data_IF_212009181327
#
_entry.id   IF_212009181327
#
_cell.length_a   1.000
_cell.length_b   1.000
_cell.length_c   1.000
_cell.angle_alpha   90.00
_cell.angle_beta   90.00
_cell.angle_gamma   90.00
#
_symmetry.space_group_name_H-M   'P 1'
#
loop_
_entity.id
_entity.type
_entity.pdbx_description
1 polymer ?
#
# COMPACT_ATOMS: atom_id res chain seq x y z
N UNK A 1 -37.67 -28.59 -19.53
CA UNK A 1 -36.99 -29.69 -19.74
C UNK A 1 -35.84 -28.42 -20.64
N UNK A 2 -34.94 -27.74 -19.68
CA UNK A 2 -33.65 -26.73 -20.54
C UNK A 2 -32.42 -27.80 -20.25
N UNK A 3 -31.91 -28.35 -21.69
CA UNK A 3 -30.59 -28.70 -21.73
C UNK A 3 -29.63 -27.53 -21.39
N UNK A 4 -28.78 -27.76 -20.06
CA UNK A 4 -27.59 -26.93 -19.87
C UNK A 4 -26.41 -27.71 -20.46
N UNK A 5 -25.66 -26.96 -21.28
CA UNK A 5 -24.58 -27.28 -21.97
C UNK A 5 -23.74 -27.72 -20.78
N UNK A 6 -23.00 -29.11 -20.81
CA UNK A 6 -22.26 -29.16 -19.43
C UNK A 6 -21.00 -29.80 -20.21
N UNK A 7 -20.17 -28.96 -21.10
CA UNK A 7 -19.21 -28.64 -21.43
C UNK A 7 -17.74 -27.67 -21.27
N UNK A 8 -18.28 -27.05 -19.73
CA UNK A 8 -17.13 -25.94 -19.71
C UNK A 8 -17.07 -25.81 -18.02
N UNK A 9 -16.75 -27.27 -17.65
CA UNK A 9 -16.76 -27.33 -16.37
C UNK A 9 -15.28 -28.48 -15.71
N UNK A 10 -14.41 -29.10 -16.94
CA UNK A 10 -13.54 -30.20 -16.70
C UNK A 10 -12.12 -29.35 -17.64
N UNK A 11 -11.48 -28.40 -16.65
CA UNK A 11 -10.68 -27.45 -16.80
C UNK A 11 -9.66 -26.38 -15.92
N UNK A 12 -9.70 -27.09 -14.86
CA UNK A 12 -9.74 -26.64 -13.07
C UNK A 12 -8.45 -27.39 -12.56
N UNK A 13 -8.00 -28.17 -12.39
CA UNK A 13 -7.05 -29.23 -12.01
C UNK A 13 -5.64 -29.90 -12.39
N UNK A 14 -4.73 -29.21 -13.11
CA UNK A 14 -3.35 -29.33 -13.53
C UNK A 14 -2.35 -27.88 -13.20
N UNK A 15 -2.06 -27.70 -12.42
CA UNK A 15 -0.77 -26.41 -12.01
C UNK A 15 -0.06 -26.15 -10.96
N UNK A 16 -0.20 -27.34 -9.97
CA UNK A 16 0.53 -27.03 -8.91
C UNK A 16 1.95 -28.29 -8.78
N UNK A 17 3.16 -28.25 -9.69
CA UNK A 17 3.89 -28.64 -9.82
C UNK A 17 5.25 -27.79 -10.02
N UNK A 18 5.60 -26.80 -9.62
CA UNK A 18 7.19 -26.30 -9.78
C UNK A 18 7.45 -26.24 -8.59
N UNK A 19 7.87 -27.51 -8.03
CA UNK A 19 8.58 -27.82 -6.70
C UNK A 19 9.94 -27.21 -7.04
N UNK A 20 10.82 -26.07 -6.40
CA UNK A 20 11.98 -25.72 -5.88
C UNK A 20 13.21 -25.75 -6.73
N UNK A 21 13.39 -25.49 -7.72
CA UNK A 21 14.51 -25.01 -8.63
C UNK A 21 15.08 -23.70 -7.99
N UNK A 22 16.10 -23.71 -7.20
CA UNK A 22 16.49 -22.46 -6.73
C UNK A 22 16.99 -20.80 -7.58
N UNK A 23 15.92 -20.11 -8.11
CA UNK A 23 16.10 -19.05 -9.40
C UNK A 23 17.19 -18.19 -9.05
N UNK A 24 17.75 -18.05 -10.01
CA UNK A 24 18.85 -16.78 -9.74
C UNK A 24 17.92 -15.24 -9.53
N UNK A 25 19.17 -14.34 -9.43
CA UNK A 25 18.25 -13.21 -9.19
C UNK A 25 17.32 -12.28 -10.48
N UNK A 26 17.77 -12.61 -11.42
CA UNK A 26 16.88 -12.62 -12.83
C UNK A 26 16.00 -12.78 -12.82
N UNK A 27 14.91 -13.33 -11.92
CA UNK A 27 13.71 -14.07 -12.24
C UNK A 27 12.70 -13.37 -11.45
N UNK A 28 12.73 -12.16 -10.82
CA UNK A 28 12.02 -11.34 -10.36
C UNK A 28 10.86 -10.89 -11.89
N UNK A 29 11.67 -10.90 -13.13
CA UNK A 29 11.28 -10.24 -14.42
C UNK A 29 10.67 -11.18 -14.82
N UNK A 30 11.31 -12.80 -14.58
CA UNK A 30 10.59 -14.04 -15.27
C UNK A 30 9.05 -13.85 -14.66
N UNK A 31 8.78 -13.72 -13.16
CA UNK A 31 7.72 -13.71 -12.01
C UNK A 31 6.54 -12.46 -12.38
N UNK A 32 6.87 -11.27 -13.01
CA UNK A 32 6.59 -10.62 -13.72
C UNK A 32 6.14 -10.54 -14.97
N UNK A 33 6.38 -11.62 -15.65
CA UNK A 33 6.02 -11.78 -17.12
C UNK A 33 4.87 -12.37 -17.19
N UNK A 34 5.23 -13.48 -16.08
CA UNK A 34 4.18 -14.70 -15.68
C UNK A 34 3.18 -13.97 -15.21
N UNK A 35 2.95 -13.37 -14.34
CA UNK A 35 1.86 -12.70 -13.76
C UNK A 35 1.01 -11.94 -14.88
N UNK A 36 1.87 -10.99 -16.02
CA UNK A 36 1.48 -10.55 -17.11
C UNK A 36 0.77 -11.29 -18.14
N UNK A 37 1.16 -12.44 -18.66
CA UNK A 37 0.43 -13.48 -19.44
C UNK A 37 -0.30 -13.89 -18.46
N UNK A 38 -0.92 -14.33 -17.53
CA UNK A 38 -1.69 -14.73 -16.14
C UNK A 38 -2.74 -13.94 -16.77
N UNK A 39 -2.56 -12.37 -16.36
CA UNK A 39 -3.70 -11.46 -16.77
C UNK A 39 -4.03 -11.10 -17.61
N UNK A 40 -3.21 -11.36 -18.84
CA UNK A 40 -3.97 -11.08 -20.26
C UNK A 40 -4.86 -12.12 -20.25
N UNK A 41 -4.34 -13.39 -19.91
CA UNK A 41 -5.08 -15.00 -19.84
C UNK A 41 -6.70 -14.42 -19.30
N UNK A 42 -6.38 -13.76 -18.13
CA UNK A 42 -7.65 -13.61 -17.42
C UNK A 42 -8.76 -12.42 -18.29
N UNK A 43 -8.27 -11.85 -19.42
CA UNK A 43 -9.10 -10.95 -20.24
C UNK A 43 -8.59 -9.34 -19.75
N UNK A 44 -7.88 -9.42 -18.74
CA UNK A 44 -7.70 -7.82 -17.95
C UNK A 44 -6.25 -6.87 -18.36
N UNK A 45 -7.07 -5.98 -19.09
CA UNK A 45 -6.00 -5.00 -20.00
C UNK A 45 -5.43 -3.74 -18.56
N UNK A 46 -5.71 -3.84 -17.65
CA UNK A 46 -5.81 -2.68 -16.76
C UNK A 46 -5.27 -3.23 -15.46
N UNK A 47 -3.45 -3.54 -15.13
CA UNK A 47 -3.05 -4.35 -13.22
C UNK A 47 -2.51 -2.69 -12.80
N UNK A 48 -2.75 -2.59 -11.55
CA UNK A 48 -1.80 -1.81 -10.52
C UNK A 48 -0.41 -3.03 -9.46
N UNK A 49 0.32 -2.88 -9.15
CA UNK A 49 0.93 -2.85 -7.98
C UNK A 49 0.80 -2.23 -6.69
N UNK A 50 0.23 -2.69 -5.54
CA UNK A 50 0.25 -2.66 -4.37
C UNK A 50 1.72 -2.83 -3.69
N UNK A 51 1.98 -2.13 -2.60
CA UNK A 51 2.71 -1.89 -1.84
C UNK A 51 3.05 -3.25 -1.27
N UNK A 52 4.18 -3.44 -1.39
CA UNK A 52 4.43 -5.04 -0.78
C UNK A 52 4.54 -5.30 0.90
N UNK A 53 4.49 -6.21 1.12
CA UNK A 53 4.50 -6.32 2.88
C UNK A 53 5.86 -7.00 3.09
N UNK A 54 6.56 -6.59 3.91
CA UNK A 54 7.82 -6.88 4.86
C UNK A 54 7.56 -7.71 6.22
N UNK A 55 8.40 -8.83 6.22
CA UNK A 55 8.33 -10.07 7.45
C UNK A 55 9.36 -10.11 7.13
N UNK A 56 9.78 -11.04 8.43
CA UNK A 56 10.41 -11.66 8.97
C UNK A 56 11.92 -11.39 8.99
N UNK A 57 11.81 -10.07 9.21
CA UNK A 57 13.21 -9.45 9.28
C UNK A 57 13.84 -8.94 7.81
N UNK A 58 13.02 -9.27 6.36
CA UNK A 58 13.53 -8.70 5.21
C UNK A 58 13.05 -6.87 5.28
N UNK A 59 14.28 -6.11 4.87
CA UNK A 59 14.84 -5.02 4.55
C UNK A 59 13.45 -3.92 3.64
N UNK A 60 13.25 -2.82 4.32
CA UNK A 60 12.43 -1.77 3.26
C UNK A 60 13.01 -1.47 2.06
N UNK A 61 14.45 -2.01 1.86
CA UNK A 61 15.75 -2.38 0.47
C UNK A 61 14.85 -3.22 -0.32
N UNK A 62 14.45 -4.72 0.48
CA UNK A 62 14.79 -5.63 -0.33
C UNK A 62 13.14 -5.98 -0.92
N UNK A 63 11.94 -5.39 -0.08
CA UNK A 63 10.93 -4.80 -1.13
C UNK A 63 11.17 -4.35 -1.77
N UNK A 64 11.74 -3.00 -1.89
CA UNK A 64 11.54 -2.15 -2.82
C UNK A 64 12.29 -2.80 -4.41
N UNK A 65 13.49 -3.52 -4.15
CA UNK A 65 14.14 -4.07 -5.17
C UNK A 65 13.11 -5.08 -5.84
N UNK A 66 12.35 -5.92 -5.16
CA UNK A 66 11.44 -7.14 -5.48
C UNK A 66 10.37 -6.34 -6.51
N UNK A 67 10.08 -5.16 -5.95
CA UNK A 67 9.16 -4.46 -6.31
C UNK A 67 9.16 -4.11 -7.93
N UNK A 68 10.50 -3.14 -8.19
CA UNK A 68 10.91 -2.50 -8.72
C UNK A 68 11.60 -4.11 -9.76
N UNK A 69 12.24 -4.63 -9.50
CA UNK A 69 12.07 -6.15 -10.61
C UNK A 69 10.72 -6.57 -11.52
N UNK A 70 10.30 -6.83 -10.35
CA UNK A 70 8.68 -7.48 -11.08
C UNK A 70 8.15 -6.34 -11.45
N UNK A 71 7.98 -5.47 -11.82
CA UNK A 71 7.74 -4.34 -12.70
C UNK A 71 8.22 -4.12 -13.78
N UNK A 72 9.81 -4.43 -14.32
CA UNK A 72 10.69 -4.62 -15.35
C UNK A 72 10.01 -6.10 -15.92
N UNK A 73 9.34 -6.78 -14.97
CA UNK A 73 8.67 -8.23 -15.82
C UNK A 73 7.28 -7.57 -16.25
N UNK A 74 6.32 -6.99 -15.43
CA UNK A 74 5.16 -6.63 -16.04
C UNK A 74 4.93 -5.82 -17.82
N UNK A 75 5.90 -4.99 -17.73
CA UNK A 75 5.83 -4.19 -18.38
C UNK A 75 6.64 -4.60 -19.87
N UNK A 76 6.84 -6.08 -19.71
CA UNK A 76 7.33 -6.26 -20.86
C UNK A 76 6.06 -7.07 -21.99
N UNK A 77 5.25 -7.42 -21.56
CA UNK A 77 3.97 -7.53 -21.86
C UNK A 77 3.07 -6.83 -22.75
N UNK A 78 2.57 -6.93 -23.68
CA UNK A 78 1.73 -5.83 -24.92
C UNK A 78 0.80 -5.72 -24.40
N UNK A 79 -0.40 -4.61 -25.26
CA UNK A 79 -1.94 -4.19 -24.21
C UNK A 79 -2.11 -4.39 -22.97
N UNK A 80 -0.96 -4.41 -22.18
CA UNK A 80 -1.31 -4.69 -20.50
C UNK A 80 -0.54 -3.32 -19.67
N UNK A 81 -1.61 -2.31 -19.94
CA UNK A 81 -1.40 -1.04 -18.86
C UNK A 81 -1.44 -1.32 -17.19
N UNK A 82 -0.32 -1.16 -16.89
CA UNK A 82 0.37 -1.05 -15.56
C UNK A 82 0.32 0.52 -15.08
N UNK A 83 -1.19 0.42 -14.14
CA UNK A 83 -1.22 1.76 -13.40
C UNK A 83 -0.51 2.18 -12.70
N UNK A 84 0.17 2.97 -12.33
CA UNK A 84 0.71 3.58 -11.32
C UNK A 84 0.16 4.18 -9.99
N UNK A 85 0.26 3.91 -8.87
CA UNK A 85 -0.08 4.22 -7.37
C UNK A 85 -0.67 6.18 -7.46
N UNK A 86 0.57 6.84 -8.15
CA UNK A 86 0.20 8.05 -8.70
C UNK A 86 -0.92 8.31 -9.12
N UNK A 87 -1.32 7.94 -10.57
CA UNK A 87 -2.55 7.95 -11.22
C UNK A 87 -3.73 7.48 -10.25
N UNK A 88 -3.57 6.63 -9.43
CA UNK A 88 -5.02 6.32 -8.55
C UNK A 88 -5.30 7.11 -7.38
N UNK A 89 -4.33 8.17 -7.01
CA UNK A 89 -4.40 9.08 -6.16
C UNK A 89 -5.65 10.14 -6.26
N UNK A 90 -6.71 9.40 -5.32
CA UNK A 90 -7.93 10.56 -5.34
C UNK A 90 -8.47 9.73 -6.46
N UNK A 91 -8.61 8.43 -7.15
CA UNK A 91 -9.87 8.13 -7.62
C UNK A 91 -10.30 6.87 -6.24
N UNK A 92 -11.38 6.94 -6.49
CA UNK A 92 -11.93 5.96 -5.75
C UNK A 92 -12.45 4.92 -6.97
N UNK A 93 -12.15 3.49 -6.49
CA UNK A 93 -12.02 2.29 -7.54
C UNK A 93 -13.17 1.38 -6.63
N UNK A 94 -13.39 2.23 -5.26
CA UNK A 94 -14.46 1.42 -4.46
C UNK A 94 -15.70 0.95 -5.18
N UNK A 95 -16.51 0.03 -5.55
CA UNK A 95 -17.15 -0.20 -6.32
C UNK A 95 -18.88 -0.13 -5.20
N UNK A 96 -18.42 0.45 -4.54
CA UNK A 96 -19.80 0.64 -3.80
C UNK A 96 -20.40 2.23 -3.44
N UNK A 97 -19.91 2.81 -4.38
CA UNK A 97 -20.68 4.63 -4.28
C UNK A 97 -21.76 4.69 -5.55
N UNK A 98 -22.42 5.64 -5.55
CA UNK A 98 -23.38 5.90 -6.49
C UNK A 98 -22.89 7.05 -7.57
N UNK A 99 -21.58 7.70 -6.95
CA UNK A 99 -20.39 8.28 -7.67
C UNK A 99 -19.73 7.44 -8.76
N UNK A 100 -19.95 6.60 -9.83
CA UNK A 100 -19.18 5.89 -10.45
C UNK A 100 -19.40 6.89 -11.80
N UNK A 101 -18.67 7.91 -11.72
CA UNK A 101 -18.32 8.78 -12.77
C UNK A 101 -16.83 8.58 -13.15
N UNK A 102 -15.82 7.87 -12.45
CA UNK A 102 -14.92 7.66 -13.04
C UNK A 102 -14.90 7.08 -14.30
N UNK A 103 -13.79 7.16 -15.43
CA UNK A 103 -14.54 6.18 -16.92
C UNK A 103 -13.63 5.05 -16.25
N UNK A 104 -14.56 3.39 -16.81
CA UNK A 104 -13.98 2.30 -16.23
C UNK A 104 -12.51 2.28 -16.77
N UNK A 105 -12.26 3.36 -17.69
CA UNK A 105 -10.45 2.91 -18.04
C UNK A 105 -9.56 3.27 -16.45
N UNK A 106 -9.72 3.97 -15.75
CA UNK A 106 -8.78 4.10 -14.81
C UNK A 106 -8.77 3.39 -13.46
N UNK A 107 -9.81 2.32 -12.83
CA UNK A 107 -9.67 1.66 -12.22
C UNK A 107 -8.87 0.15 -12.94
N UNK A 108 -8.10 -0.19 -11.86
CA UNK A 108 -7.54 -1.24 -12.24
C UNK A 108 -8.14 -2.82 -12.30
N UNK A 109 -8.37 -3.57 -13.53
CA UNK A 109 -9.15 -4.90 -13.56
C UNK A 109 -8.40 -5.89 -13.08
N UNK A 110 -7.29 -5.62 -12.58
CA UNK A 110 -6.58 -6.54 -11.46
C UNK A 110 -5.23 -6.26 -10.76
N UNK A 111 -5.05 -6.11 -9.75
CA UNK A 111 -3.83 -6.22 -8.51
C UNK A 111 -3.12 -7.14 -8.36
N UNK A 112 -1.97 -6.31 -7.93
CA UNK A 112 -0.95 -7.59 -7.78
C UNK A 112 -0.32 -6.79 -6.09
N UNK A 113 -0.66 -8.04 -5.53
CA UNK A 113 -0.20 -8.31 -4.17
C UNK A 113 1.07 -8.92 -4.09
N UNK A 114 1.81 -8.61 -3.01
CA UNK A 114 3.07 -9.19 -2.94
C UNK A 114 3.40 -8.94 -0.92
N UNK A 115 4.07 -9.90 -0.90
CA UNK A 115 5.06 -10.15 0.38
C UNK A 115 6.59 -10.51 0.32
N UNK A 116 7.76 -9.98 0.90
CA UNK A 116 9.43 -10.59 1.09
C UNK A 116 9.06 -10.92 2.32
N UNK A 117 9.73 -12.49 2.54
CA UNK A 117 10.14 -12.68 3.68
C UNK A 117 11.41 -13.31 3.80
N UNK A 118 12.36 -12.88 5.04
CA UNK A 118 13.25 -12.92 4.95
C UNK A 118 13.52 -14.60 5.85
N UNK A 119 14.08 -15.54 5.19
CA UNK A 119 14.49 -16.97 5.66
C UNK A 119 15.71 -17.11 6.20
N UNK A 120 16.04 -18.52 6.41
CA UNK A 120 17.36 -18.81 6.71
C UNK A 120 18.04 -18.83 5.76
N UNK A 121 17.47 -19.60 4.26
CA UNK A 121 18.17 -19.75 2.95
C UNK A 121 18.41 -18.53 2.27
N UNK A 122 18.01 -17.08 2.84
CA UNK A 122 17.48 -15.90 1.79
C UNK A 122 16.29 -14.97 1.74
N UNK A 123 16.12 -14.57 0.87
CA UNK A 123 14.55 -13.65 0.54
C UNK A 123 13.73 -14.91 0.32
N UNK A 124 12.46 -14.58 0.54
CA UNK A 124 11.68 -15.54 -0.27
C UNK A 124 10.40 -14.46 -0.41
N UNK A 125 9.62 -14.46 -1.54
CA UNK A 125 8.51 -13.55 -2.41
C UNK A 125 7.92 -14.46 -2.68
N UNK A 126 6.38 -13.79 -2.28
CA UNK A 126 5.07 -14.54 -2.36
C UNK A 126 4.20 -13.73 -3.21
N UNK A 127 3.64 -13.78 -4.13
CA UNK A 127 2.85 -12.14 -4.99
C UNK A 127 1.28 -13.26 -5.24
N UNK A 128 0.34 -12.36 -5.41
CA UNK A 128 -0.68 -13.04 -6.14
C UNK A 128 -1.25 -11.58 -6.99
N UNK A 129 -2.00 -12.26 -8.08
CA UNK A 129 -2.94 -11.61 -8.90
C UNK A 129 -3.81 -11.94 -8.57
N UNK A 130 -5.04 -11.05 -8.20
CA UNK A 130 -6.20 -10.63 -7.47
C UNK A 130 -7.47 -9.97 -8.33
N UNK A 131 -8.24 -10.38 -9.16
CA UNK A 131 -9.23 -10.17 -9.70
C UNK A 131 -9.90 -8.41 -8.83
N UNK A 132 -9.99 -7.63 -8.91
CA UNK A 132 -10.64 -6.29 -8.55
C UNK A 132 -12.26 -6.27 -8.32
N UNK A 133 -13.13 -7.27 -9.15
CA UNK A 133 -14.06 -7.37 -9.55
C UNK A 133 -15.31 -8.05 -8.38
N UNK A 134 -14.55 -9.11 -8.39
CA UNK A 134 -14.92 -10.43 -6.92
C UNK A 134 -13.84 -10.99 -5.88
N UNK A 135 -12.98 -10.02 -6.08
CA UNK A 135 -11.28 -10.88 -4.91
C UNK A 135 -10.67 -11.48 -5.27
N UNK A 136 -11.26 -12.58 -6.32
CA UNK A 136 -10.44 -13.98 -6.41
C UNK A 136 -9.29 -13.85 -6.88
N UNK A 137 -8.65 -14.55 -5.88
CA UNK A 137 -7.25 -15.36 -6.93
C UNK A 137 -6.80 -15.71 -7.72
N UNK A 138 -6.31 -14.90 -8.95
CA UNK A 138 -6.16 -15.87 -10.06
C UNK A 138 -5.05 -16.54 -10.28
N UNK A 139 -3.92 -15.91 -9.50
CA UNK A 139 -2.75 -16.49 -9.63
C UNK A 139 -1.85 -16.08 -8.37
N UNK A 140 -1.13 -17.37 -7.98
CA UNK A 140 -0.29 -17.72 -7.08
C UNK A 140 0.84 -17.83 -7.35
N UNK A 141 2.10 -16.93 -7.12
CA UNK A 141 3.18 -17.45 -7.38
C UNK A 141 4.40 -17.58 -6.26
N UNK A 142 5.18 -18.18 -5.81
CA UNK A 142 6.29 -18.36 -4.56
C UNK A 142 7.71 -18.22 -5.23
N UNK A 143 8.54 -17.73 -4.48
CA UNK A 143 9.85 -17.91 -5.44
C UNK A 143 10.93 -17.44 -4.28
N UNK A 144 12.13 -18.16 -4.22
CA UNK A 144 13.29 -18.29 -3.49
C UNK A 144 14.79 -17.56 -3.96
N UNK A 145 15.53 -16.64 -3.46
CA UNK A 145 16.71 -16.29 -3.43
C UNK A 145 17.33 -15.75 -2.56
N UNK A 146 18.90 -16.32 -3.11
CA UNK A 146 19.66 -15.48 -2.25
C UNK A 146 20.17 -14.48 -1.60
N UNK A 147 19.75 -13.77 -0.72
CA UNK A 147 20.09 -12.49 -0.23
C UNK A 147 21.92 -11.73 -0.95
N UNK A 148 22.20 -12.01 -2.19
CA UNK A 148 23.24 -11.30 -2.36
C UNK A 148 22.21 -10.37 -3.35
N UNK A 149 21.93 -9.37 -2.12
CA UNK A 149 21.62 -7.76 -3.08
C UNK A 149 23.15 -7.08 -3.65
N UNK A 150 23.29 -7.08 -4.97
CA UNK A 150 24.72 -6.66 -5.50
C UNK A 150 24.77 -5.45 -4.63
N UNK A 151 25.88 -5.23 -4.39
CA UNK A 151 26.56 -4.21 -2.99
C UNK A 151 26.19 -3.07 -3.92
N UNK A 152 25.64 -1.88 -3.74
CA UNK A 152 25.40 -1.12 -4.49
C UNK A 152 27.08 -0.23 -3.85
N UNK A 153 28.05 -0.82 -4.44
CA UNK A 153 29.56 0.23 -4.33
C UNK A 153 29.15 0.97 -4.79
N UNK A 154 28.76 2.32 -3.41
CA UNK A 154 28.58 3.22 -3.93
C UNK A 154 30.12 3.87 -4.48
N UNK A 155 30.04 4.42 -5.95
CA UNK A 155 30.87 4.88 -6.60
C UNK A 155 31.77 6.18 -5.89
N UNK A 156 33.11 5.21 -5.51
CA UNK A 156 34.01 6.14 -4.87
C UNK A 156 34.30 7.40 -6.10
N UNK A 157 33.81 8.46 -5.52
CA UNK A 157 33.84 9.63 -6.81
C UNK A 157 35.45 9.75 -6.02
N UNK A 158 36.42 9.50 -6.86
CA UNK A 158 37.60 10.35 -6.61
C UNK A 158 37.32 12.00 -6.54
N UNK A 159 37.74 12.24 -5.34
CA UNK A 159 37.85 14.20 -5.06
C UNK A 159 38.97 14.36 -6.35
N UNK A 160 38.47 14.79 -7.51
CA UNK A 160 39.46 14.99 -8.65
C UNK A 160 38.41 15.67 -9.84
N UNK A 161 37.64 14.83 -10.71
CA UNK A 161 37.13 14.57 -11.89
C UNK A 161 35.79 15.94 -12.06
N UNK A 162 35.71 17.26 -11.48
CA UNK A 162 34.80 17.90 -11.99
C UNK A 162 35.68 19.42 -12.35
N UNK A 163 36.85 19.41 -13.28
CA UNK A 163 37.90 20.11 -13.94
C UNK A 163 37.17 20.29 -15.27
N UNK A 164 36.20 19.60 -15.82
CA UNK A 164 35.69 20.05 -17.42
C UNK A 164 34.46 20.40 -17.26
N UNK A 165 34.22 21.44 -16.09
CA UNK A 165 32.82 22.30 -16.73
C UNK A 165 32.91 23.40 -17.44
N UNK A 166 32.37 23.51 -19.02
CA UNK A 166 33.33 24.67 -19.17
C UNK A 166 32.85 25.85 -19.35
N UNK A 167 33.60 26.37 -18.78
CA UNK A 167 33.15 28.22 -18.66
C UNK A 167 32.52 29.01 -19.19
N UNK A 168 31.30 29.66 -19.26
CA UNK A 168 30.57 30.66 -19.76
C UNK A 168 31.07 30.93 -21.25
N UNK A 169 29.72 30.55 -21.98
CA UNK A 169 30.09 30.84 -23.58
C UNK A 169 28.89 31.94 -23.58
N UNK A 170 28.97 32.68 -24.25
CA UNK A 170 28.30 33.98 -24.44
C UNK A 170 27.08 33.55 -25.38
N UNK A 171 26.22 34.53 -25.38
CA UNK A 171 24.99 34.07 -25.75
C UNK A 171 24.91 33.98 -27.45
N UNK A 172 24.37 33.09 -28.11
CA UNK A 172 23.43 33.10 -29.65
C UNK A 172 22.24 31.95 -29.42
N UNK A 173 21.14 32.39 -29.15
CA UNK A 173 19.56 32.03 -28.87
C UNK A 173 19.04 31.54 -30.55
N UNK A 174 19.46 29.95 -30.69
CA UNK A 174 18.80 29.11 -31.37
C UNK A 174 18.72 27.57 -31.27
N UNK A 175 18.47 27.20 -29.75
CA UNK A 175 18.10 25.69 -29.96
C UNK A 175 17.58 25.59 -28.15
N UNK A 176 16.53 25.18 -28.43
CA UNK A 176 16.20 25.00 -26.61
C UNK A 176 15.20 23.75 -26.79
N UNK A 177 15.41 22.36 -26.33
CA UNK A 177 13.73 21.30 -25.69
C UNK A 177 14.78 20.36 -25.72
N UNK A 178 16.06 19.95 -26.27
CA UNK A 178 16.65 18.67 -25.82
C UNK A 178 17.79 19.09 -24.19
N UNK A 179 17.77 19.89 -23.69
CA UNK A 179 19.26 20.23 -22.71
C UNK A 179 18.14 20.44 -21.18
N UNK A 180 16.66 20.55 -21.25
CA UNK A 180 16.31 21.31 -20.15
C UNK A 180 15.93 19.60 -19.38
N UNK A 181 15.34 18.47 -20.14
CA UNK A 181 15.41 17.50 -19.66
C UNK A 181 16.71 16.71 -18.86
N UNK A 182 17.84 16.67 -19.40
CA UNK A 182 18.74 16.62 -18.40
C UNK A 182 19.29 17.09 -17.04
N UNK A 183 18.70 18.54 -16.85
CA UNK A 183 19.23 18.90 -16.34
C UNK A 183 18.35 18.56 -14.55
N UNK A 184 17.21 18.81 -15.36
CA UNK A 184 15.61 18.18 -14.48
C UNK A 184 15.98 17.10 -13.87
N UNK A 185 16.47 15.87 -14.59
CA UNK A 185 17.15 14.73 -14.47
C UNK A 185 18.06 14.11 -13.18
N UNK A 186 18.99 14.85 -13.19
CA UNK A 186 20.24 15.26 -12.85
C UNK A 186 20.06 15.62 -11.21
N UNK A 187 19.09 17.15 -11.14
CA UNK A 187 18.29 17.87 -10.08
C UNK A 187 17.60 16.83 -9.21
N UNK A 188 16.29 16.05 -9.94
CA UNK A 188 16.02 15.17 -9.08
C UNK A 188 16.60 13.78 -8.68
N UNK A 189 17.53 13.56 -9.34
CA UNK A 189 18.46 12.20 -8.72
C UNK A 189 19.40 13.08 -7.48
N UNK A 190 19.86 13.79 -7.46
CA UNK A 190 20.45 14.78 -6.38
C UNK A 190 19.64 15.18 -4.95
N UNK A 191 18.29 15.41 -5.38
CA UNK A 191 17.18 15.48 -4.09
C UNK A 191 17.21 14.98 -3.25
N UNK A 192 16.58 13.42 -4.55
CA UNK A 192 16.67 12.00 -3.93
C UNK A 192 17.72 11.54 -2.67
N UNK A 193 18.66 11.43 -3.60
CA UNK A 193 20.70 11.40 -2.64
C UNK A 193 20.53 12.04 -1.47
N UNK A 194 20.21 13.53 -1.61
CA UNK A 194 20.14 14.02 -0.21
C UNK A 194 18.89 13.64 0.78
N UNK A 195 18.22 13.09 0.27
CA UNK A 195 17.14 12.75 0.94
C UNK A 195 17.31 11.09 1.61
N UNK A 196 17.68 10.51 1.08
CA UNK A 196 18.64 9.19 0.94
C UNK A 196 19.54 9.00 2.58
N UNK A 197 20.45 9.88 2.06
CA UNK A 197 21.26 10.56 3.28
C UNK A 197 20.94 11.21 4.13
N UNK A 198 19.66 11.72 4.33
CA UNK A 198 19.13 11.97 5.53
C UNK A 198 18.59 10.78 6.18
N UNK A 199 17.54 9.95 5.78
CA UNK A 199 17.03 8.49 6.35
C UNK A 199 17.95 8.13 7.78
N UNK A 200 19.28 8.03 7.34
CA UNK A 200 20.36 7.07 7.87
C UNK A 200 20.29 7.42 9.11
N UNK A 201 20.17 8.95 9.74
CA UNK A 201 20.47 9.38 10.97
C UNK A 201 19.11 9.21 12.16
N UNK A 202 19.55 8.60 12.95
CA UNK A 202 18.93 8.12 13.95
C UNK A 202 18.01 9.61 14.41
N UNK A 203 16.91 9.47 14.78
CA UNK A 203 15.53 10.97 14.88
C UNK A 203 15.60 11.17 13.78
N UNK A 204 15.78 10.93 12.60
CA UNK A 204 15.26 11.22 11.11
C UNK A 204 13.51 10.77 10.49
N UNK A 205 12.78 11.82 10.87
CA UNK A 205 11.37 11.50 10.91
C UNK A 205 11.11 12.26 9.54
N UNK A 206 10.41 10.89 8.10
CA UNK A 206 9.81 11.34 7.33
C UNK A 206 8.69 12.73 7.58
N UNK A 207 8.64 13.84 6.91
CA UNK A 207 7.77 15.04 7.67
C UNK A 207 6.53 14.31 7.25
N UNK A 208 6.20 13.13 6.49
CA UNK A 208 5.10 12.54 6.26
C UNK A 208 4.70 11.26 6.78
N UNK A 209 5.48 10.42 7.51
CA UNK A 209 5.00 9.68 8.77
C UNK A 209 3.82 9.41 9.01
N UNK A 210 2.95 8.55 9.19
CA UNK A 210 1.71 7.97 9.83
C UNK A 210 2.52 7.84 11.60
N UNK A 211 2.01 8.09 12.66
CA UNK A 211 2.50 7.76 14.29
C UNK A 211 1.20 7.34 14.61
N UNK A 212 1.31 6.11 15.14
CA UNK A 212 0.45 6.28 16.39
C UNK A 212 0.45 6.93 17.84
N UNK A 213 -0.76 7.98 17.55
CA UNK A 213 -0.55 9.00 18.33
C UNK A 213 -1.33 8.54 20.11
N UNK A 214 -2.43 8.03 19.58
CA UNK A 214 -2.71 7.91 20.90
C UNK A 214 -3.63 6.21 20.70
N UNK A 215 -3.94 5.70 21.89
CA UNK A 215 -4.74 4.43 21.51
C UNK A 215 -5.65 4.51 23.44
N UNK A 216 -7.20 4.10 23.15
CA UNK A 216 -8.04 3.44 24.10
C UNK A 216 -8.70 2.26 23.99
N UNK A 217 -8.47 1.96 24.88
CA UNK A 217 -9.33 -0.01 24.96
C UNK A 217 -10.76 0.58 25.19
N UNK A 218 -11.72 0.09 24.31
CA UNK A 218 -13.18 0.26 24.84
C UNK A 218 -13.82 -1.38 25.32
N UNK A 219 -14.01 -1.29 26.33
CA UNK A 219 -14.72 -2.53 26.81
C UNK A 219 -16.22 -2.81 26.36
N UNK A 220 -16.84 -3.52 25.55
CA UNK A 220 -17.89 -3.72 24.89
C UNK A 220 -18.86 -4.86 25.83
N UNK A 221 -19.68 -5.69 25.43
CA UNK A 221 -20.30 -7.24 25.79
C UNK A 221 -19.63 -8.41 25.95
N UNK A 222 -19.64 -9.02 26.96
CA UNK A 222 -19.23 -10.05 27.27
C UNK A 222 -19.25 -11.69 26.23
N UNK A 223 -20.73 -11.09 25.62
CA UNK A 223 -21.53 -12.24 24.77
C UNK A 223 -21.51 -11.61 23.71
N UNK A 224 -21.39 -12.52 22.76
CA UNK A 224 -21.66 -12.04 21.42
C UNK A 224 -22.82 -11.24 20.65
N UNK A 225 -22.69 -9.97 20.44
CA UNK A 225 -23.98 -9.21 20.36
C UNK A 225 -23.89 -8.42 18.46
N UNK A 226 -24.65 -9.28 17.81
CA UNK A 226 -24.38 -9.35 15.90
C UNK A 226 -24.72 -7.47 15.84
N UNK A 227 -26.01 -7.29 16.92
CA UNK A 227 -26.25 -5.97 16.66
C UNK A 227 -25.62 -4.47 16.54
N UNK A 228 -24.47 -4.75 18.23
CA UNK A 228 -23.73 -4.21 18.24
C UNK A 228 -22.27 -4.56 17.00
N UNK A 229 -22.09 -5.34 16.85
CA UNK A 229 -21.03 -5.81 16.17
C UNK A 229 -21.43 -5.27 14.37
N UNK A 230 -22.30 -5.54 14.12
CA UNK A 230 -22.82 -4.54 12.92
C UNK A 230 -23.24 -2.78 12.65
N UNK A 231 -23.52 -2.38 14.18
CA UNK A 231 -23.14 -0.75 14.20
C UNK A 231 -21.70 -0.32 14.82
N UNK A 232 -20.92 -1.23 14.75
CA UNK A 232 -19.44 -0.57 15.57
C UNK A 232 -19.05 0.09 14.35
N UNK A 233 -18.81 -0.49 13.11
CA UNK A 233 -17.82 0.31 11.97
C UNK A 233 -18.61 1.80 11.32
N UNK A 234 -20.49 1.49 11.94
CA UNK A 234 -21.15 3.36 11.37
C UNK A 234 -20.80 4.17 12.71
N UNK A 235 -20.13 3.82 14.03
CA UNK A 235 -20.18 4.33 15.01
C UNK A 235 -18.92 5.03 15.32
N UNK A 236 -17.97 3.97 14.62
CA UNK A 236 -16.36 4.63 14.47
C UNK A 236 -16.53 5.70 13.49
N UNK A 237 -17.05 5.23 12.32
CA UNK A 237 -16.91 6.22 11.02
C UNK A 237 -17.45 7.89 11.66
N UNK A 238 -18.82 7.70 12.38
CA UNK A 238 -19.78 8.58 12.66
C UNK A 238 -18.43 9.35 13.57
N UNK A 239 -18.25 8.58 14.46
CA UNK A 239 -16.78 9.92 15.45
C UNK A 239 -15.97 10.17 14.81
N UNK A 240 -15.34 9.56 13.08
CA UNK A 240 -14.49 9.87 12.83
C UNK A 240 -14.89 11.48 12.10
N UNK A 241 -15.98 11.45 11.45
CA UNK A 241 -16.45 12.28 10.77
C UNK A 241 -16.71 13.39 11.91
N UNK A 242 -17.18 13.31 12.71
CA UNK A 242 -17.10 14.46 13.60
C UNK A 242 -16.19 15.11 14.40
N UNK A 243 -15.40 14.05 14.54
CA UNK A 243 -14.30 14.75 14.55
C UNK A 243 -13.59 15.53 13.24
N UNK A 244 -13.52 14.78 12.10
CA UNK A 244 -12.62 15.88 11.17
C UNK A 244 -13.55 16.82 10.58
N UNK A 245 -14.72 17.00 10.80
CA UNK A 245 -15.77 18.44 10.44
C UNK A 245 -15.36 19.47 11.29
N UNK A 246 -14.47 19.24 12.67
CA UNK A 246 -14.80 19.99 13.54
C UNK A 246 -12.84 20.87 13.28
N UNK A 247 -12.17 20.16 12.58
CA UNK A 247 -10.82 20.35 12.30
C UNK A 247 -10.66 21.08 10.83
N UNK A 248 -10.80 20.15 9.91
CA UNK A 248 -10.36 20.18 8.41
C UNK A 248 -11.20 21.85 7.50
N UNK A 249 -12.87 22.35 7.91
CA UNK A 249 -12.38 23.16 7.08
C UNK A 249 -13.51 22.23 6.12
N UNK A 250 -13.10 22.91 4.61
CA UNK A 250 -13.61 22.21 3.69
C UNK A 250 -12.60 20.91 2.85
N UNK A 251 -11.69 20.29 3.54
CA UNK A 251 -10.90 19.38 3.30
C UNK A 251 -10.29 18.26 4.20
N UNK A 252 -11.10 17.17 4.35
CA UNK A 252 -10.80 16.16 5.61
C UNK A 252 -9.63 15.43 5.33
N UNK A 253 -8.88 15.34 4.22
CA UNK A 253 -7.76 15.14 3.79
C UNK A 253 -6.24 15.77 4.16
N UNK A 254 -6.41 17.20 5.15
CA UNK A 254 -5.87 17.72 4.58
C UNK A 254 -4.55 17.17 6.13
N UNK A 255 -5.29 16.96 7.21
CA UNK A 255 -4.67 17.17 8.30
C UNK A 255 -4.22 15.51 8.51
N UNK A 256 -4.50 14.97 8.00
CA UNK A 256 -3.59 13.33 7.80
C UNK A 256 -4.21 12.41 9.33
N UNK A 257 -5.02 13.01 9.55
CA UNK A 257 -6.09 12.19 10.34
C UNK A 257 -6.28 10.73 10.05
N UNK A 258 -6.14 9.70 10.40
CA UNK A 258 -7.17 8.55 10.49
C UNK A 258 -7.06 7.35 11.76
N UNK A 259 -8.05 6.17 11.92
CA UNK A 259 -7.45 5.47 12.91
C UNK A 259 -8.05 3.93 12.41
N UNK A 260 -7.44 3.38 13.50
CA UNK A 260 -7.45 1.74 13.60
C UNK A 260 -7.76 1.35 14.40
N UNK A 261 -9.12 -0.28 13.99
CA UNK A 261 -9.26 -1.18 15.50
C UNK A 261 -8.26 -2.59 15.12
N UNK A 262 -8.53 -2.89 16.84
CA UNK A 262 -7.92 -4.18 16.92
C UNK A 262 -8.50 -4.85 17.94
N UNK A 263 -8.99 -5.75 17.83
CA UNK A 263 -9.92 -6.84 18.53
C UNK A 263 -9.15 -7.40 19.62
N UNK A 264 -9.59 -7.35 21.14
CA UNK A 264 -8.60 -7.42 22.15
C UNK A 264 -9.34 -8.10 23.00
N UNK A 265 -10.03 -8.55 22.83
CA UNK A 265 -10.91 -9.73 23.71
C UNK A 265 -10.94 -11.28 23.81
N UNK A 266 -10.20 -11.74 24.98
CA UNK A 266 -9.77 -13.04 25.41
C UNK A 266 -10.81 -14.21 24.39
N UNK A 267 -11.93 -13.72 25.01
CA UNK A 267 -12.93 -15.10 24.89
C UNK A 267 -13.58 -14.87 23.72
N UNK A 268 -14.16 -13.66 23.80
CA UNK A 268 -14.78 -13.02 22.31
C UNK A 268 -14.14 -11.80 21.96
N UNK A 269 -13.28 -11.90 19.95
CA UNK A 269 -12.54 -11.03 20.37
C UNK A 269 -13.18 -9.51 20.39
N UNK A 270 -14.48 -9.56 20.21
CA UNK A 270 -15.21 -7.89 20.42
C UNK A 270 -15.36 -7.47 21.71
N UNK A 271 -15.23 -8.32 22.75
CA UNK A 271 -15.84 -8.06 24.49
C UNK A 271 -14.57 -6.89 24.64
N UNK A 272 -13.52 -6.56 24.03
CA UNK A 272 -13.02 -5.39 23.97
C UNK A 272 -11.91 -5.26 22.73
N UNK A 273 -11.67 -3.86 22.61
CA UNK A 273 -11.19 -3.45 21.52
C UNK A 273 -10.28 -1.78 21.51
N UNK A 274 -8.88 -2.09 20.70
CA UNK A 274 -8.14 -0.96 21.19
C UNK A 274 -8.69 -0.33 19.75
N UNK A 275 -8.50 0.91 19.81
CA UNK A 275 -8.86 1.60 18.87
C UNK A 275 -7.72 3.07 18.91
N UNK A 276 -6.97 3.40 17.84
CA UNK A 276 -5.64 3.55 17.95
C UNK A 276 -6.25 4.85 17.03
N UNK A 277 -6.19 6.15 17.53
CA UNK A 277 -5.86 7.36 16.83
C UNK A 277 -4.22 7.67 16.12
N UNK A 278 -4.45 8.00 14.77
CA UNK A 278 -3.45 7.44 13.58
C UNK A 278 -3.11 9.15 13.07
N UNK A 279 -1.96 9.62 13.21
CA UNK A 279 -1.45 11.00 12.67
C UNK A 279 -0.24 11.24 11.40
N UNK A 280 -0.25 11.85 10.75
CA UNK A 280 0.76 12.44 10.39
C UNK A 280 1.39 13.08 11.32
N UNK A 281 3.41 12.70 11.55
CA UNK A 281 4.11 13.49 12.40
C UNK A 281 4.08 15.04 12.20
N UNK A 282 3.83 15.59 11.72
CA UNK A 282 3.63 17.16 11.29
C UNK A 282 2.52 18.03 12.28
N UNK A 283 1.32 17.02 12.17
CA UNK A 283 0.10 17.19 12.70
C UNK A 283 -0.21 16.89 14.26
N UNK A 284 0.80 15.57 14.34
CA UNK A 284 0.77 14.89 15.42
C UNK A 284 1.26 15.80 17.01
N UNK A 285 2.26 16.23 16.94
CA UNK A 285 2.52 17.69 18.31
C UNK A 285 1.17 18.87 18.20
N UNK A 286 1.10 19.38 16.98
CA UNK A 286 -0.08 20.85 17.42
C UNK A 286 -1.70 20.33 17.41
N UNK A 287 -2.23 19.64 16.36
CA UNK A 287 -3.39 19.77 16.56
C UNK A 287 -3.82 17.76 16.68
N UNK A 288 -2.78 17.05 17.03
CA UNK A 288 -2.93 15.87 17.71
C UNK A 288 -3.93 15.37 18.88
N UNK A 289 -3.15 16.30 19.90
CA UNK A 289 -4.22 15.98 21.26
C UNK A 289 -5.59 16.40 21.10
N UNK A 290 -5.94 17.48 20.20
CA UNK A 290 -7.27 18.09 20.08
C UNK A 290 -8.37 17.01 19.40
N UNK A 291 -7.71 16.49 18.26
CA UNK A 291 -8.30 16.07 17.14
C UNK A 291 -8.82 14.40 17.70
N UNK A 292 -8.03 14.01 17.99
CA UNK A 292 -7.10 12.24 18.92
C UNK A 292 -8.38 12.59 20.36
N UNK A 293 -8.57 13.46 21.29
CA UNK A 293 -9.69 13.57 21.95
C UNK A 293 -10.78 13.83 22.06
N UNK A 294 -11.03 14.71 21.23
CA UNK A 294 -12.79 14.67 19.80
C UNK A 294 -13.38 13.56 19.74
N UNK A 295 -12.25 12.60 19.19
CA UNK A 295 -12.30 11.75 18.20
C UNK A 295 -12.85 10.73 19.85
N UNK A 296 -12.15 10.59 20.32
CA UNK A 296 -12.53 9.33 21.54
C UNK A 296 -13.42 9.92 22.76
N UNK A 297 -13.83 10.74 23.01
CA UNK A 297 -15.29 11.42 23.75
C UNK A 297 -16.18 10.97 22.62
N UNK A 298 -16.51 11.55 21.46
CA UNK A 298 -17.64 10.98 20.66
C UNK A 298 -17.59 9.60 20.65
N UNK A 299 -16.60 8.46 20.68
CA UNK A 299 -16.70 7.27 20.72
C UNK A 299 -17.02 6.94 21.70
N UNK A 300 -16.87 7.13 22.84
CA UNK A 300 -16.66 7.11 24.24
C UNK A 300 -18.66 6.92 24.16
N UNK A 301 -19.36 7.99 24.06
CA UNK A 301 -20.48 8.70 24.07
C UNK A 301 -21.36 7.75 23.33
N UNK A 302 -20.96 7.42 22.18
CA UNK A 302 -21.74 6.17 21.21
C UNK A 302 -21.56 5.16 21.21
N UNK A 303 -20.36 4.69 22.09
CA UNK A 303 -20.55 3.07 22.29
C UNK A 303 -21.20 3.09 23.71
N UNK A 304 -20.93 3.68 24.61
CA UNK A 304 -22.04 3.59 25.60
C UNK A 304 -23.27 3.91 25.52
N UNK A 305 -23.70 4.61 24.53
CA UNK A 305 -25.14 4.62 24.23
C UNK A 305 -25.60 3.39 23.42
N UNK A 306 -24.86 2.92 22.51
CA UNK A 306 -24.88 1.49 21.58
C UNK A 306 -24.77 0.41 22.65
N UNK A 307 -24.15 0.05 23.96
CA UNK A 307 -24.34 -0.99 25.21
C UNK A 307 -25.83 -0.79 25.44
N UNK A 308 -26.49 -1.71 25.31
CA UNK A 308 -27.80 -1.27 26.21
C UNK A 308 -27.35 -1.27 27.66
N UNK A 309 -28.15 -0.58 28.31
CA UNK A 309 -27.93 -0.37 29.95
C UNK A 309 -28.21 -1.58 30.40
N UNK A 310 -27.40 -2.52 30.95
CA UNK A 310 -27.39 -3.92 31.10
C UNK A 310 -27.30 -3.74 32.78
N UNK A 311 -27.58 -2.15 33.49
CA UNK A 311 -27.55 -1.46 35.00
C UNK A 311 -28.56 -1.52 35.50
N UNK A 312 -29.60 -1.42 34.76
CA UNK A 312 -30.96 -1.74 35.73
C UNK A 312 -31.72 -3.00 35.86
N UNK A 313 -30.81 -3.97 35.80
CA UNK A 313 -31.42 -5.35 36.15
C UNK A 313 -30.28 -6.16 36.97
N UNK A 314 -29.42 -5.34 38.09
CA UNK A 314 -28.65 -6.32 38.98
C UNK A 314 -29.58 -5.35 40.44
#
# INVERSE_FOLDING_TARGET
MKKRNLTAVLGLAAAFVFLGVPLKADNYSVIGLHLAKAAKAGGFSTLTLEPFGNHDGARPADVRYAEKELTLGLIKEKDLELLSRGQLKGVDCSNKGWFSEAPPKICPQAVIKGSVFKTSEGLSLMVWLIDTSDDRVIKTMETRFEEKLPEISNPTAKPGDFRDAPGALKADYAAPLQISNKINEGAVGLKARYRAAGIEKPGFSCPNSAVNFEKRTFKLVKKPDPALEASLEGILSASYNSAVKNYTGNGPMAIGFTYSLAPRGAVYPFSEIEVSCIMQEIYARSTGPKICGDFFRELDVKIKRALPVLLAMI
#
